data_IF_743358279228
#
_entry.id   IF_743358279228
#
_cell.length_a   1.000
_cell.length_b   1.000
_cell.length_c   1.000
_cell.angle_alpha   90.00
_cell.angle_beta   90.00
_cell.angle_gamma   90.00
#
_symmetry.space_group_name_H-M   'P 1'
#
loop_
_entity.id
_entity.type
_entity.pdbx_description
1 polymer ?
#
# COMPACT_ATOMS: atom_id res chain seq x y z
N UNK A 1 -9.13 6.58 12.74
CA UNK A 1 -9.69 7.64 11.86
C UNK A 1 -9.31 6.88 9.88
N UNK A 2 -8.76 7.04 9.60
CA UNK A 2 -7.88 6.20 8.50
C UNK A 2 -8.39 5.44 7.99
N UNK A 3 -8.05 3.60 8.99
CA UNK A 3 -8.22 2.61 9.38
C UNK A 3 -10.00 2.58 8.10
N UNK A 4 -10.97 3.34 9.25
CA UNK A 4 -12.45 3.12 8.57
C UNK A 4 -12.22 3.81 7.21
N UNK A 5 -11.47 4.85 6.51
CA UNK A 5 -11.62 5.32 5.59
C UNK A 5 -11.15 4.51 4.25
N UNK A 6 -10.20 3.42 4.71
CA UNK A 6 -9.62 2.43 4.62
C UNK A 6 -10.71 1.44 3.50
N UNK A 7 -10.74 0.77 4.89
CA UNK A 7 -12.08 -0.20 4.81
C UNK A 7 -13.48 0.42 3.75
N UNK A 8 -13.83 1.68 4.03
CA UNK A 8 -15.24 2.10 3.46
C UNK A 8 -14.93 2.05 1.69
N UNK A 9 -13.79 2.68 1.57
CA UNK A 9 -12.96 2.63 -0.09
C UNK A 9 -13.12 1.38 -0.31
N UNK A 10 -12.34 0.75 0.00
CA UNK A 10 -12.71 -0.62 -0.54
C UNK A 10 -13.48 -1.52 -0.30
N UNK A 11 -14.71 -1.41 0.44
CA UNK A 11 -16.01 -1.93 0.39
C UNK A 11 -17.15 -1.19 -0.81
N UNK A 12 -16.44 -0.08 -0.91
CA UNK A 12 -16.67 0.59 -2.74
C UNK A 12 -16.35 0.15 -3.67
N UNK A 13 -15.47 -0.53 -3.72
CA UNK A 13 -15.03 -0.59 -5.02
C UNK A 13 -13.25 0.53 -5.04
N UNK A 14 -13.27 1.47 -4.49
CA UNK A 14 -12.30 2.38 -4.63
C UNK A 14 -11.40 2.68 -3.75
N UNK A 15 -10.24 2.95 -4.33
CA UNK A 15 -9.09 3.17 -3.71
C UNK A 15 -8.98 4.13 -2.97
N UNK A 16 -8.07 3.71 -1.60
CA UNK A 16 -7.97 4.88 -0.39
C UNK A 16 -6.91 5.65 -1.04
N UNK A 17 -6.97 6.83 -0.93
CA UNK A 17 -6.10 8.47 -1.41
C UNK A 17 -5.68 7.94 -2.99
N UNK A 18 -7.12 8.34 -3.59
CA UNK A 18 -6.80 7.75 -5.36
C UNK A 18 -5.74 8.19 -5.58
N UNK A 19 -5.48 9.61 -5.81
CA UNK A 19 -4.31 10.20 -6.48
C UNK A 19 -2.81 9.56 -6.03
N UNK A 20 -2.76 9.47 -4.99
CA UNK A 20 -1.59 8.33 -4.69
C UNK A 20 -1.69 6.89 -4.30
N UNK A 21 -2.57 6.72 -5.12
CA UNK A 21 -2.55 4.92 -5.27
C UNK A 21 -2.54 5.15 -6.74
N UNK A 22 -3.12 5.98 -7.30
CA UNK A 22 -3.05 6.24 -9.14
C UNK A 22 -1.10 6.89 -9.57
N UNK A 23 -0.90 7.29 -8.52
CA UNK A 23 0.77 7.62 -8.74
C UNK A 23 1.84 6.38 -8.62
N UNK A 24 1.38 5.19 -7.82
CA UNK A 24 2.12 3.53 -7.43
C UNK A 24 2.01 3.39 -8.43
N UNK A 25 0.49 3.13 -8.82
CA UNK A 25 0.32 2.23 -10.44
C UNK A 25 0.85 2.99 -11.54
N UNK A 26 1.44 4.10 -11.67
CA UNK A 26 1.89 4.70 -12.89
C UNK A 26 3.22 4.70 -12.71
N UNK A 27 3.99 4.67 -11.46
CA UNK A 27 5.36 4.46 -11.37
C UNK A 27 5.95 3.36 -10.99
N UNK A 28 5.48 2.49 -10.28
CA UNK A 28 6.28 0.82 -10.41
C UNK A 28 6.20 0.42 -11.42
N UNK A 29 6.86 -1.00 -11.48
CA UNK A 29 7.05 -1.69 -12.41
C UNK A 29 7.67 -3.19 -11.99
N UNK A 30 7.04 -4.14 -12.86
CA UNK A 30 7.52 -5.34 -12.20
C UNK A 30 9.03 -5.20 -11.79
N UNK A 31 9.55 -5.77 -10.81
CA UNK A 31 10.62 -6.23 -10.52
C UNK A 31 11.28 -4.65 -9.67
N UNK A 32 10.66 -4.17 -9.38
CA UNK A 32 10.82 -2.72 -8.81
C UNK A 32 11.02 -2.95 -6.94
N UNK A 33 11.73 -2.43 -6.08
CA UNK A 33 12.01 -2.29 -4.89
C UNK A 33 10.91 -0.59 -4.39
N UNK A 34 9.96 -1.25 -3.39
CA UNK A 34 9.10 -0.99 -2.83
C UNK A 34 9.57 -0.26 -1.42
N UNK A 35 9.55 0.93 -0.61
CA UNK A 35 9.61 1.29 0.91
C UNK A 35 8.92 2.08 1.20
N UNK A 36 7.86 1.12 2.31
CA UNK A 36 6.68 1.95 2.53
C UNK A 36 6.87 2.36 3.99
N UNK A 37 6.88 3.80 4.54
CA UNK A 37 8.03 4.57 5.32
C UNK A 37 6.64 4.93 6.64
N UNK A 38 5.54 3.92 7.31
CA UNK A 38 5.08 3.82 7.99
C UNK A 38 3.28 3.30 7.55
N UNK A 39 3.77 1.86 6.97
CA UNK A 39 2.64 1.10 6.51
C UNK A 39 1.64 0.94 6.88
N UNK A 40 1.28 1.27 8.17
CA UNK A 40 -0.21 1.13 9.38
C UNK A 40 -0.50 -0.14 9.09
N UNK A 41 -1.90 -0.22 8.46
CA UNK A 41 -2.67 -1.61 8.45
C UNK A 41 -2.14 -2.32 6.43
N UNK A 42 -1.41 -1.66 5.68
CA UNK A 42 -0.29 -2.43 4.67
C UNK A 42 -0.92 -2.46 3.41
N UNK A 43 -2.12 -0.85 3.48
CA UNK A 43 -3.32 -0.80 2.17
C UNK A 43 -1.84 -0.62 0.89
N UNK A 44 -0.34 0.62 0.78
CA UNK A 44 -0.40 1.12 -0.15
C UNK A 44 0.55 -0.04 -0.51
N UNK A 45 1.37 -1.03 1.12
CA UNK A 45 2.10 -2.02 0.93
C UNK A 45 1.61 -2.98 -0.25
N UNK A 46 0.30 -3.72 -0.17
CA UNK A 46 -0.30 -4.54 -0.74
C UNK A 46 -0.24 -3.80 -1.70
N UNK A 47 -0.87 -3.04 -2.29
CA UNK A 47 -1.00 -2.59 -3.87
C UNK A 47 0.61 -2.38 -4.61
N UNK A 48 1.72 -2.23 -4.02
CA UNK A 48 2.76 -2.28 -4.04
C UNK A 48 3.11 -3.43 -4.49
N UNK A 49 2.65 -4.56 -3.42
CA UNK A 49 3.29 -5.56 -3.67
C UNK A 49 2.72 -6.73 -4.94
N UNK A 50 1.31 -6.29 -5.40
CA UNK A 50 0.69 -6.71 -6.33
C UNK A 50 1.24 -6.11 -7.92
N UNK A 51 1.95 -4.57 -7.50
CA UNK A 51 2.41 -3.94 -8.54
C UNK A 51 3.37 -4.24 -9.05
N UNK A 52 4.94 -4.49 -8.05
CA UNK A 52 5.77 -5.13 -8.80
C UNK A 52 6.19 -6.24 -8.85
N UNK A 53 5.64 -7.33 -8.47
CA UNK A 53 5.46 -8.67 -8.87
C UNK A 53 6.06 -9.94 -8.27
N UNK A 54 6.08 -10.95 -8.69
CA UNK A 54 7.10 -12.03 -7.88
C UNK A 54 8.83 -11.64 -8.03
N UNK A 55 9.20 -10.77 -8.82
CA UNK A 55 10.36 -10.37 -9.11
C UNK A 55 10.82 -8.68 -8.28
N UNK A 56 10.44 -8.91 -7.69
CA UNK A 56 10.21 -7.24 -7.18
C UNK A 56 10.35 -7.56 -5.61
N UNK A 57 10.48 -6.42 -4.63
CA UNK A 57 10.27 -6.74 -3.47
C UNK A 57 9.70 -5.15 -2.35
N UNK A 58 8.56 -5.77 -1.53
CA UNK A 58 8.51 -4.37 -0.93
C UNK A 58 8.57 -4.74 0.70
N UNK A 59 9.26 -3.71 1.38
CA UNK A 59 9.45 -3.19 2.44
C UNK A 59 8.89 -2.38 2.96
N UNK A 60 8.08 -2.97 4.20
CA UNK A 60 7.21 -2.07 4.95
C UNK A 60 8.17 -1.83 6.21
N UNK A 61 7.83 -0.86 6.67
CA UNK A 61 7.91 -0.03 8.47
C UNK A 61 7.07 0.15 8.48
N UNK A 62 6.26 -0.44 9.76
CA UNK A 62 5.19 0.42 10.84
C UNK A 62 6.28 0.43 12.55
N UNK A 63 6.07 2.03 12.82
CA UNK A 63 6.74 2.01 13.89
C UNK A 63 5.89 1.81 15.10
N UNK A 64 4.68 1.65 15.24
CA UNK A 64 3.52 1.49 15.90
C UNK A 64 3.11 -0.28 16.04
N UNK A 65 3.96 -0.73 16.98
CA UNK A 65 3.64 -2.22 17.78
C UNK A 65 1.97 -2.96 17.27
N UNK A 66 1.41 -2.00 17.71
CA UNK A 66 0.00 -2.05 17.55
C UNK A 66 -0.84 -2.36 16.01
N UNK A 67 -0.11 -1.78 15.12
CA UNK A 67 -0.37 -1.85 14.15
C UNK A 67 0.16 -3.13 12.83
N UNK A 68 1.12 -3.49 12.99
CA UNK A 68 1.54 -4.84 13.23
C UNK A 68 0.77 -6.27 13.06
N UNK A 69 -0.26 -6.25 12.27
CA UNK A 69 -0.97 -7.13 12.34
C UNK A 69 -0.73 -8.15 10.91
#
# INVERSE_FOLDING_TARGET
>A
MSQRSIMQSISQGRLYEESLSLFLVRALRPGDCFLDVGAHIGFFSLLASHLVGDAGRVIAVEPNADNFA
#
